data_IF_545625504621
#
_entry.id   IF_545625504621
#
_cell.length_a   1.000
_cell.length_b   1.000
_cell.length_c   1.000
_cell.angle_alpha   90.00
_cell.angle_beta   90.00
_cell.angle_gamma   90.00
#
_symmetry.space_group_name_H-M   'P 1'
#
loop_
_entity.id
_entity.type
_entity.pdbx_description
1 polymer ?
#
# COMPACT_ATOMS: atom_id res chain seq x y z
N UNK A 1 33.77 -9.47 -31.75
CA UNK A 1 33.04 -10.55 -32.10
C UNK A 1 31.29 -10.41 -32.32
N UNK A 2 31.17 -10.12 -33.45
CA UNK A 2 29.46 -9.38 -33.65
C UNK A 2 28.73 -10.49 -34.25
N UNK A 3 29.46 -11.83 -34.23
CA UNK A 3 28.31 -12.75 -34.16
C UNK A 3 27.16 -13.52 -32.62
N UNK A 4 28.48 -12.99 -31.72
CA UNK A 4 28.90 -13.31 -30.52
C UNK A 4 27.32 -12.23 -29.67
N UNK A 5 27.29 -11.26 -30.22
CA UNK A 5 26.45 -9.40 -30.20
C UNK A 5 25.51 -10.18 -30.58
N UNK A 6 25.18 -10.42 -32.04
CA UNK A 6 23.86 -10.49 -32.60
C UNK A 6 23.53 -11.27 -32.01
N UNK A 7 23.39 -12.90 -31.14
CA UNK A 7 23.03 -13.28 -30.38
C UNK A 7 22.44 -12.62 -29.40
N UNK A 8 23.19 -12.61 -28.47
CA UNK A 8 22.79 -11.60 -27.39
C UNK A 8 21.75 -10.70 -27.52
N UNK A 9 22.05 -10.20 -29.06
CA UNK A 9 20.63 -8.60 -29.42
C UNK A 9 19.43 -9.88 -29.67
N UNK A 10 19.66 -10.83 -30.41
CA UNK A 10 18.09 -10.93 -30.46
C UNK A 10 17.39 -11.76 -29.01
N UNK A 11 18.51 -12.89 -28.35
CA UNK A 11 17.59 -12.36 -27.00
C UNK A 11 17.05 -11.57 -25.87
N UNK A 12 18.14 -10.47 -26.26
CA UNK A 12 17.72 -9.15 -25.53
C UNK A 12 16.68 -8.53 -26.13
N UNK A 13 16.27 -8.93 -27.33
CA UNK A 13 15.22 -7.90 -28.07
C UNK A 13 13.68 -8.60 -28.11
N UNK A 14 14.15 -9.59 -27.64
CA UNK A 14 12.72 -10.54 -26.96
C UNK A 14 12.59 -10.44 -25.73
N UNK A 15 13.71 -10.34 -25.26
CA UNK A 15 13.76 -9.83 -23.25
C UNK A 15 13.01 -8.54 -23.52
N UNK A 16 13.79 -7.78 -23.79
CA UNK A 16 13.09 -6.32 -24.27
C UNK A 16 11.30 -6.01 -24.71
N UNK A 17 11.54 -6.82 -25.98
CA UNK A 17 10.10 -6.63 -26.60
C UNK A 17 8.93 -7.46 -25.16
N UNK A 18 9.27 -8.59 -24.64
CA UNK A 18 8.52 -9.26 -23.20
C UNK A 18 8.20 -8.31 -22.29
N UNK A 19 9.15 -7.33 -22.13
CA UNK A 19 9.39 -6.57 -20.86
C UNK A 19 8.73 -5.11 -21.11
N UNK A 20 8.60 -4.77 -22.69
CA UNK A 20 7.87 -3.59 -22.94
C UNK A 20 6.54 -3.79 -23.18
N UNK A 21 5.99 -5.03 -23.89
CA UNK A 21 4.75 -5.26 -23.38
C UNK A 21 4.23 -5.55 -21.92
N UNK A 22 5.31 -6.37 -21.11
CA UNK A 22 4.45 -5.94 -19.46
C UNK A 22 4.74 -5.14 -19.03
N UNK A 23 5.51 -3.90 -19.32
CA UNK A 23 5.98 -1.82 -18.97
C UNK A 23 4.51 -1.52 -19.72
N UNK A 24 4.05 -2.14 -20.81
CA UNK A 24 3.30 -1.13 -21.26
C UNK A 24 1.79 -1.05 -20.80
N UNK A 25 1.95 -2.70 -20.31
CA UNK A 25 0.67 -3.50 -19.66
C UNK A 25 0.53 -2.71 -18.04
N UNK A 26 1.80 -2.52 -17.45
CA UNK A 26 1.73 -2.10 -16.03
C UNK A 26 1.72 -0.12 -16.42
N UNK A 27 2.21 0.01 -17.40
CA UNK A 27 1.58 2.09 -17.71
C UNK A 27 -0.02 2.24 -17.87
N UNK A 28 0.04 1.08 -18.59
CA UNK A 28 -1.43 0.93 -19.13
C UNK A 28 -2.84 0.42 -17.75
N UNK A 29 -2.17 -0.12 -17.42
CA UNK A 29 -2.79 -0.68 -15.82
C UNK A 29 -2.53 0.23 -14.56
N UNK A 30 -1.23 0.72 -14.71
CA UNK A 30 -1.12 2.15 -13.92
C UNK A 30 -1.66 3.31 -14.19
N UNK A 31 -2.07 3.23 -15.20
CA UNK A 31 -3.43 4.34 -15.10
C UNK A 31 -4.35 4.04 -14.98
N UNK A 32 -4.97 3.21 -14.89
CA UNK A 32 -5.76 2.32 -13.92
C UNK A 32 -5.55 2.23 -12.69
N UNK A 33 -4.69 1.80 -12.55
CA UNK A 33 -3.86 1.38 -10.86
C UNK A 33 -3.96 2.65 -9.80
N UNK A 34 -4.03 3.50 -10.64
CA UNK A 34 -3.81 5.02 -9.68
C UNK A 34 -5.18 5.18 -8.96
N UNK A 35 -6.37 4.45 -9.65
CA UNK A 35 -7.90 3.87 -9.46
C UNK A 35 -7.92 2.64 -9.31
N UNK A 36 -6.86 1.58 -9.44
CA UNK A 36 -7.09 0.15 -9.09
C UNK A 36 -6.21 -0.52 -7.91
N UNK A 37 -7.26 -0.27 -6.82
CA UNK A 37 -6.58 -1.07 -5.39
C UNK A 37 -6.96 -2.67 -5.65
N UNK A 38 -6.02 -3.18 -4.54
CA UNK A 38 -6.06 -4.33 -4.62
C UNK A 38 -7.78 -4.99 -4.52
N UNK A 39 -7.68 -6.52 -4.31
CA UNK A 39 -8.67 -6.68 -3.85
C UNK A 39 -9.69 -6.38 -2.43
N UNK A 40 -8.62 -6.01 -1.99
CA UNK A 40 -9.00 -6.21 -0.47
C UNK A 40 -9.65 -4.21 -0.07
N UNK A 41 -9.39 -3.80 -0.60
CA UNK A 41 -10.37 -2.46 -0.77
C UNK A 41 -11.68 -2.86 -1.29
N UNK A 42 -12.04 -3.58 -1.78
CA UNK A 42 -13.27 -3.84 -2.93
C UNK A 42 -14.02 -3.96 -1.67
N UNK A 43 -14.62 -4.13 -0.23
CA UNK A 43 -15.60 -3.78 0.51
C UNK A 43 -15.06 -2.54 1.53
N UNK A 44 -14.34 -1.77 1.65
CA UNK A 44 -14.05 -0.69 1.90
C UNK A 44 -14.41 0.45 1.06
N UNK A 45 -15.09 2.14 1.76
CA UNK A 45 -15.50 3.10 0.80
C UNK A 45 -14.78 4.17 2.21
N UNK A 46 -13.64 4.39 1.97
CA UNK A 46 -13.11 5.64 2.35
C UNK A 46 -13.47 6.96 2.45
N UNK A 47 -14.71 6.97 1.59
CA UNK A 47 -15.13 8.55 1.94
C UNK A 47 -16.34 8.36 3.17
N UNK A 48 -16.22 6.85 3.39
CA UNK A 48 -17.41 6.56 4.28
C UNK A 48 -16.62 6.31 5.53
N UNK A 49 -15.54 5.71 5.27
CA UNK A 49 -14.93 5.48 6.62
C UNK A 49 -14.31 6.56 7.28
N UNK A 50 -14.61 7.23 8.28
CA UNK A 50 -14.37 8.02 9.52
C UNK A 50 -12.90 7.74 10.75
N UNK A 51 -12.25 8.19 10.80
CA UNK A 51 -11.34 8.35 12.07
C UNK A 51 -12.14 8.27 13.18
N UNK A 52 -11.91 7.47 14.31
CA UNK A 52 -12.33 6.71 15.59
C UNK A 52 -11.92 7.96 16.22
N UNK A 53 -11.22 8.38 16.16
CA UNK A 53 -10.17 9.37 17.60
C UNK A 53 -9.65 10.24 16.17
N UNK A 54 -9.34 11.33 17.17
CA UNK A 54 -8.24 12.27 16.71
C UNK A 54 -6.15 11.93 16.63
N UNK A 55 -6.29 10.77 17.60
CA UNK A 55 -4.67 10.69 17.72
C UNK A 55 -5.03 8.63 17.35
N UNK A 56 -4.16 8.25 18.08
CA UNK A 56 -3.69 6.47 17.99
C UNK A 56 -4.50 6.53 19.18
N UNK A 57 -4.95 5.47 19.10
CA UNK A 57 -6.39 5.27 20.13
C UNK A 57 -5.46 4.51 21.12
N UNK A 58 -4.53 3.45 20.94
CA UNK A 58 -3.72 3.04 21.76
C UNK A 58 -2.77 4.00 22.70
N UNK A 59 -2.21 4.62 21.60
CA UNK A 59 -1.20 6.01 22.14
C UNK A 59 -1.79 6.69 23.39
N UNK A 60 -2.71 7.02 23.17
CA UNK A 60 -3.46 7.68 24.07
C UNK A 60 -3.86 7.77 25.17
N UNK A 61 -4.51 6.12 25.21
CA UNK A 61 -4.95 4.74 26.32
C UNK A 61 -3.42 4.93 27.18
N UNK A 62 -1.76 4.47 26.89
CA UNK A 62 -1.04 4.41 27.32
C UNK A 62 -0.10 5.66 27.50
N UNK A 63 -0.80 6.62 27.26
CA UNK A 63 0.09 8.06 27.15
C UNK A 63 1.73 8.17 26.60
N UNK A 64 1.75 7.55 25.48
CA UNK A 64 2.86 7.26 24.35
C UNK A 64 2.43 8.28 23.28
N UNK A 65 3.96 8.26 22.69
CA UNK A 65 3.66 9.66 21.38
C UNK A 65 3.65 8.42 20.64
N UNK A 66 3.48 9.18 19.01
CA UNK A 66 3.65 8.82 17.80
C UNK A 66 4.17 9.73 16.98
N UNK A 67 4.78 9.03 15.88
CA UNK A 67 5.35 9.44 14.68
C UNK A 67 4.06 10.41 13.82
N UNK A 68 3.35 9.32 13.46
CA UNK A 68 2.50 9.37 12.36
C UNK A 68 1.35 8.42 12.32
N UNK A 69 0.21 8.57 12.11
CA UNK A 69 -1.08 8.02 11.90
C UNK A 69 -1.44 7.30 10.58
N UNK A 70 -2.16 6.15 11.20
CA UNK A 70 -2.62 5.50 9.92
C UNK A 70 -4.42 5.17 10.71
N UNK A 71 -5.30 5.23 9.79
CA UNK A 71 -6.42 5.16 9.93
C UNK A 71 -7.11 3.50 9.13
N UNK A 72 -7.49 2.51 10.05
CA UNK A 72 -8.10 0.91 9.43
C UNK A 72 -9.11 1.71 8.48
N UNK A 73 -9.02 1.29 6.43
CA UNK A 73 -10.36 1.73 5.99
C UNK A 73 -11.61 0.70 6.50
N UNK A 74 -11.47 -0.51 7.29
CA UNK A 74 -12.81 -1.73 7.70
C UNK A 74 -12.98 -0.90 8.80
N UNK A 75 -12.33 -0.22 9.83
CA UNK A 75 -13.13 0.05 10.81
C UNK A 75 -13.04 1.95 11.68
N UNK A 76 -12.61 2.22 10.94
CA UNK A 76 -11.84 3.13 11.28
C UNK A 76 -10.99 3.29 12.37
N UNK A 77 -10.23 2.25 12.92
CA UNK A 77 -9.17 2.58 13.80
C UNK A 77 -8.19 3.32 13.36
N UNK A 78 -7.47 3.96 15.02
CA UNK A 78 -6.30 5.12 14.33
C UNK A 78 -5.56 4.23 14.92
N UNK A 79 -4.27 4.20 14.36
CA UNK A 79 -3.26 3.11 15.27
C UNK A 79 -2.13 4.20 14.71
N UNK A 80 -0.63 4.15 15.30
CA UNK A 80 0.31 5.02 14.83
C UNK A 80 1.66 3.92 13.69
N UNK A 81 1.95 4.51 13.20
CA UNK A 81 2.87 4.01 12.31
C UNK A 81 3.75 2.88 12.50
N UNK A 82 4.80 2.53 11.52
CA UNK A 82 5.77 1.58 12.25
C UNK A 82 7.04 2.30 12.21
N UNK A 83 7.25 3.57 12.13
CA UNK A 83 7.93 4.71 12.83
C UNK A 83 7.82 4.47 14.29
N UNK A 84 7.16 4.11 15.01
CA UNK A 84 6.31 4.76 15.88
C UNK A 84 6.70 3.03 17.04
N UNK A 85 6.84 3.61 18.05
CA UNK A 85 7.05 2.88 19.12
C UNK A 85 6.33 1.50 19.31
N UNK A 86 4.91 1.86 19.70
CA UNK A 86 3.65 1.31 19.68
C UNK A 86 3.23 0.20 18.21
N UNK A 87 3.71 0.65 16.98
CA UNK A 87 3.16 -0.03 15.63
C UNK A 87 1.47 -0.82 16.23
N UNK A 88 1.16 0.31 16.46
CA UNK A 88 -0.13 -0.22 16.95
C UNK A 88 -1.44 -0.01 15.67
N UNK A 89 -0.84 0.47 14.91
CA UNK A 89 -1.43 0.11 13.34
C UNK A 89 -0.92 -1.34 12.68
N UNK A 90 -0.03 -1.29 12.85
CA UNK A 90 0.03 -3.14 12.98
C UNK A 90 -0.24 -3.77 13.24
N UNK A 91 -0.48 -4.01 14.57
CA UNK A 91 -1.01 -4.69 15.84
C UNK A 91 -2.44 -4.78 15.26
N UNK A 92 -3.00 -3.82 15.03
CA UNK A 92 -4.61 -4.09 14.64
C UNK A 92 -4.64 -4.75 13.85
N UNK A 93 -3.61 -4.61 12.26
CA UNK A 93 -3.86 -5.65 11.07
C UNK A 93 -3.67 -7.41 12.00
N UNK A 94 -2.66 -7.06 12.70
CA UNK A 94 -2.79 -8.55 13.14
C UNK A 94 -3.37 -9.41 14.04
N UNK A 95 -3.98 -8.09 14.99
CA UNK A 95 -5.36 -9.29 15.88
C UNK A 95 -6.34 -9.18 14.85
N UNK A 96 -6.74 -8.17 13.84
CA UNK A 96 -8.58 -8.20 13.50
C UNK A 96 -7.95 -8.80 11.83
N UNK A 97 -7.27 -8.62 11.34
CA UNK A 97 -7.14 -9.12 9.78
C UNK A 97 -7.44 -8.10 8.89
N UNK A 98 -7.91 -6.82 9.47
CA UNK A 98 -8.13 -6.10 8.39
C UNK A 98 -7.35 -5.27 7.53
N UNK A 99 -7.09 -5.42 6.35
CA UNK A 99 -5.78 -5.31 5.77
C UNK A 99 -5.58 -4.17 5.52
N UNK A 100 -6.53 -3.25 5.16
CA UNK A 100 -5.90 -1.67 4.15
C UNK A 100 -6.11 -0.45 4.93
N UNK A 101 -4.86 0.17 4.97
CA UNK A 101 -5.35 1.45 5.48
C UNK A 101 -5.10 2.51 5.05
N UNK A 102 -5.55 3.81 5.25
CA UNK A 102 -4.70 5.06 4.62
C UNK A 102 -4.06 6.37 5.84
N UNK A 103 -3.11 6.75 5.16
CA UNK A 103 -2.43 7.36 5.56
C UNK A 103 -3.22 8.93 6.31
N UNK A 104 -2.87 9.59 7.46
CA UNK A 104 -3.42 10.50 8.31
C UNK A 104 -2.54 11.57 7.78
N UNK A 105 -2.89 13.03 8.42
CA UNK A 105 -4.42 13.35 8.28
C UNK A 105 -4.91 13.39 6.64
N UNK A 106 -3.76 13.24 5.44
CA UNK A 106 -4.07 14.39 4.06
C UNK A 106 -4.32 13.23 3.32
N UNK A 107 -4.50 11.77 3.65
CA UNK A 107 -4.82 10.78 3.01
C UNK A 107 -4.00 10.33 2.09
N UNK A 108 -2.46 10.45 1.71
CA UNK A 108 -1.69 10.85 0.39
C UNK A 108 -1.60 9.43 -0.50
N UNK A 109 -1.80 8.64 0.91
CA UNK A 109 -1.19 6.66 -0.04
C UNK A 109 -2.20 6.14 0.96
N UNK A 110 -2.15 4.71 0.42
CA UNK A 110 -3.10 3.81 1.76
C UNK A 110 -2.00 2.31 1.39
N UNK A 111 -1.99 1.34 2.31
CA UNK A 111 -0.97 0.35 2.68
C UNK A 111 -2.17 -1.07 2.40
N UNK A 112 -1.94 -1.74 1.73
CA UNK A 112 -2.25 -3.46 1.93
C UNK A 112 -1.24 -4.11 2.64
N UNK A 113 -1.64 -4.55 3.92
CA UNK A 113 -0.60 -5.44 4.95
C UNK A 113 -0.46 -7.06 4.25
N UNK A 114 -1.33 -7.23 3.43
CA UNK A 114 -1.62 -8.82 2.72
C UNK A 114 -0.28 -8.44 1.43
N UNK A 115 -0.55 -7.97 0.96
CA UNK A 115 0.23 -7.53 -0.13
C UNK A 115 1.41 -7.07 -0.24
N UNK A 116 1.69 -6.57 1.01
CA UNK A 116 2.91 -5.01 1.53
C UNK A 116 2.88 -4.15 0.22
N UNK A 117 1.98 -3.24 -0.38
CA UNK A 117 2.27 -2.73 -1.14
C UNK A 117 1.38 -1.46 -0.95
N UNK A 118 1.70 0.03 -1.25
CA UNK A 118 1.57 1.24 -1.72
C UNK A 118 0.35 1.15 -2.44
N UNK A 119 -0.57 2.15 -2.40
CA UNK A 119 -1.86 2.15 -3.61
C UNK A 119 -1.93 4.22 -3.38
#
# INVERSE_FOLDING_TARGET
MPLLQARNSIYEIRYYTINALQHLKDILQGYNCMNQKCEHFKDVDEDKTSPNTKGCEECEKEKSDWVALRMCLVCGHVGCCDSSIGLHARKHFENTGHPVMIALPNKPWRWCYEHKQYY
#
